data_IF_517059930418
#
_entry.id   IF_517059930418
#
_cell.length_a   1.000
_cell.length_b   1.000
_cell.length_c   1.000
_cell.angle_alpha   90.00
_cell.angle_beta   90.00
_cell.angle_gamma   90.00
#
_symmetry.space_group_name_H-M   'P 1'
#
loop_
_entity.id
_entity.type
_entity.pdbx_description
1 polymer ?
#
# COMPACT_ATOMS: atom_id res chain seq x y z
N UNK A 1 1.95 80.58 7.17
CA UNK A 1 1.86 81.32 8.26
C UNK A 1 1.57 80.53 9.21
N UNK A 2 1.82 80.03 10.73
CA UNK A 2 1.94 78.86 11.92
C UNK A 2 0.10 78.68 11.74
N UNK A 3 0.04 77.34 12.52
CA UNK A 3 -0.21 76.61 13.38
C UNK A 3 -0.70 74.92 13.18
N UNK A 4 -0.57 73.89 14.48
CA UNK A 4 -0.08 73.79 15.62
C UNK A 4 -0.43 72.40 15.71
N UNK A 5 0.33 71.72 16.37
CA UNK A 5 0.69 70.30 16.94
C UNK A 5 -0.11 70.31 18.44
N UNK A 6 -0.86 69.37 18.14
CA UNK A 6 -1.22 68.00 19.45
C UNK A 6 -1.26 66.78 18.94
N UNK A 7 -0.66 65.93 20.20
CA UNK A 7 -0.82 64.48 19.81
C UNK A 7 -2.09 63.74 20.68
N UNK A 8 -2.31 62.63 20.73
CA UNK A 8 -2.74 61.63 21.64
C UNK A 8 -2.36 59.95 20.96
N UNK A 9 -1.93 59.49 21.87
CA UNK A 9 -2.21 57.83 21.43
C UNK A 9 -2.16 57.34 22.43
N UNK A 10 -3.11 56.24 22.82
CA UNK A 10 -2.79 55.04 23.31
C UNK A 10 -3.65 53.96 22.33
N UNK A 11 -3.43 52.75 22.38
CA UNK A 11 -3.41 51.47 22.47
C UNK A 11 -4.76 50.50 22.60
N UNK A 12 -5.04 50.08 21.61
CA UNK A 12 -6.23 48.39 21.79
C UNK A 12 -5.78 47.78 20.92
N UNK A 13 -4.83 46.27 21.74
CA UNK A 13 -4.97 45.43 21.20
C UNK A 13 -5.50 44.88 20.10
N UNK A 14 -4.28 43.33 19.83
CA UNK A 14 -4.53 42.74 18.52
C UNK A 14 -6.08 41.97 18.65
N UNK A 15 -6.58 41.48 17.15
CA UNK A 15 -7.16 40.62 16.24
C UNK A 15 -6.78 39.64 15.39
N UNK A 16 -5.78 39.11 15.91
CA UNK A 16 -5.21 38.04 15.05
C UNK A 16 -6.23 36.88 14.21
N UNK A 17 -6.52 37.69 13.00
CA UNK A 17 -7.45 37.03 12.11
C UNK A 17 -6.59 35.57 11.63
N UNK A 18 -6.81 34.44 12.05
CA UNK A 18 -6.13 33.14 11.58
C UNK A 18 -7.51 32.70 10.65
N UNK A 19 -7.27 33.20 9.60
CA UNK A 19 -7.84 32.73 8.04
C UNK A 19 -7.79 31.02 8.32
N UNK A 20 -8.62 29.88 8.84
CA UNK A 20 -8.79 28.39 9.05
C UNK A 20 -7.55 28.26 7.38
N UNK A 21 -6.96 27.66 7.32
CA UNK A 21 -7.15 26.82 6.23
C UNK A 21 -7.39 25.91 6.04
N UNK A 22 -8.70 26.45 4.98
CA UNK A 22 -9.72 25.14 4.85
C UNK A 22 -8.80 23.72 4.56
N UNK A 23 -9.77 22.81 5.09
CA UNK A 23 -9.03 20.91 5.28
C UNK A 23 -9.66 20.86 3.45
N UNK A 24 -8.20 20.73 2.83
CA UNK A 24 -8.00 20.27 1.11
C UNK A 24 -7.88 19.06 1.78
N UNK A 25 -9.12 18.50 1.66
CA UNK A 25 -8.96 16.72 1.70
C UNK A 25 -9.11 15.95 0.62
N UNK A 26 -7.42 16.14 0.15
CA UNK A 26 -6.64 15.71 -0.74
C UNK A 26 -7.40 14.25 0.07
N UNK A 27 -8.10 13.58 -1.46
CA UNK A 27 -7.81 11.90 -1.35
C UNK A 27 -7.23 11.46 -1.17
N UNK A 28 -6.66 10.89 0.15
CA UNK A 28 -5.03 10.46 0.94
C UNK A 28 -4.68 9.47 -0.98
N UNK A 29 -3.72 10.07 -1.35
CA UNK A 29 -2.77 8.73 -2.37
C UNK A 29 -2.48 8.04 -1.47
N UNK A 30 -2.79 6.30 -1.92
CA UNK A 30 -2.48 5.21 -1.84
C UNK A 30 -1.22 4.95 -1.01
N UNK A 31 -0.61 4.65 -0.35
CA UNK A 31 0.83 4.70 -0.02
C UNK A 31 1.49 3.84 -0.91
N UNK A 32 0.57 2.77 -1.27
CA UNK A 32 0.78 1.83 -2.48
C UNK A 32 1.76 2.10 -3.81
N UNK A 33 0.49 2.71 -4.01
CA UNK A 33 0.50 3.36 -5.79
C UNK A 33 1.85 3.68 -6.17
N UNK A 34 2.08 4.86 -5.66
CA UNK A 34 3.81 5.16 -5.98
C UNK A 34 4.98 3.92 -6.11
N UNK A 35 4.90 2.85 -4.74
CA UNK A 35 5.66 1.92 -4.81
C UNK A 35 5.11 0.61 -6.04
N UNK A 36 3.98 0.71 -6.42
CA UNK A 36 3.08 -0.09 -7.12
C UNK A 36 3.71 0.26 -8.92
N UNK A 37 3.98 1.49 -9.16
CA UNK A 37 4.57 1.75 -10.12
C UNK A 37 5.96 1.74 -10.33
N UNK A 38 6.92 1.69 -9.14
CA UNK A 38 8.10 1.79 -9.45
C UNK A 38 8.10 0.17 -9.56
N UNK A 39 7.72 -0.75 -8.76
CA UNK A 39 8.02 -2.23 -8.79
C UNK A 39 7.45 -2.35 -10.65
N UNK A 40 6.08 -2.13 -10.76
CA UNK A 40 6.28 -2.32 -12.14
C UNK A 40 6.78 -2.39 -13.62
N UNK A 41 7.64 -0.98 -13.07
CA UNK A 41 8.48 -0.22 -13.98
C UNK A 41 9.98 -1.18 -13.97
N UNK A 42 10.36 -1.52 -12.64
CA UNK A 42 11.51 -2.55 -12.46
C UNK A 42 11.38 -3.61 -12.64
N UNK A 43 10.32 -4.50 -12.97
CA UNK A 43 10.13 -5.68 -12.97
C UNK A 43 9.55 -5.69 -14.81
N UNK A 44 9.19 -4.61 -15.51
CA UNK A 44 9.54 -4.66 -16.99
C UNK A 44 10.81 -4.73 -17.58
N UNK A 45 11.91 -3.65 -16.92
CA UNK A 45 13.42 -3.32 -17.54
C UNK A 45 13.28 -4.59 -16.96
N UNK A 46 13.51 -5.37 -15.62
CA UNK A 46 14.32 -6.86 -15.66
C UNK A 46 13.02 -8.04 -16.31
N UNK A 47 12.61 -7.64 -16.95
CA UNK A 47 11.66 -8.69 -17.76
C UNK A 47 10.89 -9.62 -16.90
N UNK A 48 10.62 -9.59 -16.15
CA UNK A 48 10.71 -10.29 -14.53
C UNK A 48 8.40 -10.36 -14.89
N UNK A 49 7.97 -11.66 -15.10
CA UNK A 49 6.83 -11.76 -14.36
C UNK A 49 6.35 -12.56 -12.93
N UNK A 50 7.53 -12.88 -11.98
CA UNK A 50 7.30 -13.24 -10.98
C UNK A 50 8.34 -12.21 -10.23
N UNK A 51 7.98 -11.84 -8.99
CA UNK A 51 8.83 -11.41 -8.08
C UNK A 51 9.19 -12.31 -6.49
N UNK A 52 9.82 -12.39 -5.89
CA UNK A 52 10.02 -12.84 -4.30
C UNK A 52 11.12 -12.23 -3.45
N UNK A 53 10.46 -12.21 -2.26
CA UNK A 53 11.87 -11.56 -1.17
C UNK A 53 11.68 -11.83 0.22
N UNK A 54 11.87 -12.02 1.19
CA UNK A 54 11.62 -12.00 2.67
C UNK A 54 10.72 -10.78 3.02
N UNK A 55 10.12 -11.17 4.01
CA UNK A 55 9.27 -9.76 4.44
C UNK A 55 9.66 -9.96 6.01
N UNK A 56 10.19 -8.70 6.25
CA UNK A 56 10.98 -7.65 6.67
C UNK A 56 10.51 -7.74 8.21
N UNK A 57 8.74 -7.97 8.30
CA UNK A 57 7.68 -7.41 8.89
C UNK A 57 7.29 -8.53 9.89
N UNK A 58 7.89 -10.01 9.36
CA UNK A 58 7.48 -11.00 9.83
C UNK A 58 8.72 -11.82 10.18
N UNK A 59 8.71 -12.64 11.24
CA UNK A 59 9.54 -13.48 11.27
C UNK A 59 9.32 -14.96 10.42
N UNK A 60 10.15 -15.45 9.51
CA UNK A 60 9.46 -16.42 8.83
C UNK A 60 8.87 -16.25 7.86
N UNK A 61 8.50 -14.99 7.34
CA UNK A 61 7.78 -14.24 6.51
C UNK A 61 8.09 -14.07 5.01
N UNK A 62 7.96 -14.36 3.68
CA UNK A 62 8.14 -14.02 2.46
C UNK A 62 6.55 -13.73 2.19
N UNK A 63 7.17 -13.17 0.79
CA UNK A 63 6.18 -12.26 -0.20
C UNK A 63 6.39 -12.68 -1.39
N UNK A 64 5.55 -13.02 -2.58
CA UNK A 64 5.93 -13.09 -3.59
C UNK A 64 4.93 -12.25 -4.41
N UNK A 65 4.85 -12.24 -5.85
CA UNK A 65 4.38 -11.23 -6.63
C UNK A 65 4.37 -11.61 -8.00
N UNK A 66 3.21 -12.28 -8.59
CA UNK A 66 3.06 -12.39 -10.12
C UNK A 66 2.67 -11.04 -10.61
N UNK A 67 2.87 -10.35 -11.60
CA UNK A 67 2.59 -8.82 -12.33
C UNK A 67 2.08 -9.66 -13.85
N UNK A 68 1.14 -9.16 -13.73
CA UNK A 68 0.32 -9.09 -15.46
C UNK A 68 0.48 -7.47 -15.98
N UNK A 69 1.19 -7.41 -16.68
CA UNK A 69 1.51 -5.95 -17.29
C UNK A 69 -0.08 -5.23 -17.77
N UNK A 70 0.15 -4.12 -17.15
CA UNK A 70 -1.11 -2.96 -17.72
C UNK A 70 -2.17 -3.59 -17.35
N UNK A 71 -2.45 -4.99 -16.31
CA UNK A 71 -3.34 -5.59 -16.10
C UNK A 71 -4.23 -5.69 -14.74
N UNK A 72 -2.87 -6.60 -13.72
CA UNK A 72 -2.97 -6.56 -12.30
C UNK A 72 -1.61 -7.19 -11.60
N UNK A 73 -1.70 -6.72 -10.39
CA UNK A 73 -1.16 -7.33 -9.67
C UNK A 73 -1.02 -8.13 -8.53
N UNK A 74 -0.39 -9.45 -8.50
CA UNK A 74 -1.36 -10.56 -7.50
C UNK A 74 -0.07 -10.85 -6.29
N UNK A 75 -0.03 -10.53 -5.10
CA UNK A 75 0.90 -10.03 -4.17
C UNK A 75 0.38 -11.20 -2.96
N UNK A 76 1.03 -12.15 -3.47
CA UNK A 76 0.56 -13.26 -1.92
C UNK A 76 1.86 -12.65 -0.96
N UNK A 77 1.85 -12.78 0.53
CA UNK A 77 2.46 -13.29 1.31
C UNK A 77 2.52 -13.92 2.60
N UNK A 78 3.09 -14.46 3.05
CA UNK A 78 2.61 -15.69 4.64
C UNK A 78 4.16 -15.85 5.46
N UNK A 79 4.06 -16.77 6.35
CA UNK A 79 4.87 -17.52 7.31
C UNK A 79 4.93 -19.04 6.12
N UNK A 80 6.19 -19.35 6.58
CA UNK A 80 6.47 -21.28 5.61
C UNK A 80 7.33 -21.48 6.29
N UNK A 81 6.90 -22.66 6.78
CA UNK A 81 7.71 -23.95 7.43
C UNK A 81 8.85 -24.35 7.33
N UNK A 82 9.60 -23.86 5.86
CA UNK A 82 11.10 -24.60 5.86
C UNK A 82 11.55 -23.37 4.90
N UNK A 83 12.08 -22.05 6.12
CA UNK A 83 12.21 -20.78 5.78
C UNK A 83 13.72 -21.15 4.74
N UNK A 84 14.76 -21.58 4.99
CA UNK A 84 15.59 -22.50 4.16
C UNK A 84 15.47 -22.36 2.78
N UNK A 85 14.48 -23.46 2.81
CA UNK A 85 14.33 -23.78 1.18
C UNK A 85 13.62 -22.66 0.08
N UNK A 86 12.98 -21.41 1.29
CA UNK A 86 12.71 -20.38 0.20
C UNK A 86 13.92 -19.17 0.04
N UNK A 87 14.60 -19.10 0.85
CA UNK A 87 16.02 -18.30 0.91
C UNK A 87 16.64 -18.79 -0.48
N UNK A 88 17.02 -20.42 -0.57
CA UNK A 88 17.81 -20.82 -1.84
C UNK A 88 16.72 -20.68 -2.67
N UNK A 89 15.85 -20.59 -3.27
CA UNK A 89 14.42 -20.13 -4.16
C UNK A 89 14.83 -19.21 -4.90
N UNK A 90 14.88 -18.26 -3.63
CA UNK A 90 14.94 -16.48 -3.61
C UNK A 90 16.51 -16.83 -4.74
N UNK A 91 17.59 -16.85 -4.23
CA UNK A 91 18.36 -17.19 -4.42
C UNK A 91 18.49 -17.29 -5.99
N UNK A 92 17.92 -18.31 -6.35
CA UNK A 92 17.84 -18.71 -7.70
C UNK A 92 17.48 -18.21 -8.66
N UNK A 93 16.36 -17.38 -8.50
CA UNK A 93 15.43 -16.59 -8.88
C UNK A 93 14.33 -17.51 -9.64
N UNK A 94 14.21 -18.50 -8.39
CA UNK A 94 12.65 -19.18 -8.69
C UNK A 94 11.49 -18.47 -7.73
N UNK A 95 11.03 -17.69 -8.89
CA UNK A 95 9.69 -16.44 -7.76
C UNK A 95 8.70 -17.28 -7.89
N UNK A 96 8.01 -17.92 -8.97
CA UNK A 96 6.99 -18.23 -8.92
C UNK A 96 6.51 -19.31 -8.37
N UNK A 97 7.28 -20.62 -8.41
CA UNK A 97 7.46 -21.22 -7.35
C UNK A 97 7.24 -20.70 -6.06
N UNK A 98 7.81 -20.01 -5.40
CA UNK A 98 7.53 -19.38 -4.07
C UNK A 98 6.43 -18.60 -3.95
N UNK A 99 5.93 -17.75 -4.98
CA UNK A 99 4.33 -17.95 -5.08
C UNK A 99 3.14 -18.68 -4.99
N UNK A 100 3.84 -20.32 -5.72
CA UNK A 100 3.07 -21.37 -5.84
C UNK A 100 3.07 -22.04 -4.22
N UNK A 101 4.13 -22.23 -3.66
CA UNK A 101 4.27 -22.41 -2.41
C UNK A 101 3.71 -21.26 -1.03
N UNK A 102 3.86 -20.32 -1.30
CA UNK A 102 2.82 -19.56 -0.65
C UNK A 102 1.68 -19.25 -0.33
N UNK A 103 0.87 -19.78 -1.90
CA UNK A 103 -0.55 -19.38 -1.97
C UNK A 103 -1.32 -21.11 -1.67
N UNK A 104 -0.60 -21.95 -1.57
CA UNK A 104 -1.10 -23.47 -1.24
C UNK A 104 -0.69 -23.67 0.05
N UNK A 105 0.80 -23.79 0.28
CA UNK A 105 1.64 -24.82 1.44
C UNK A 105 2.03 -23.75 2.45
N UNK A 106 1.64 -22.52 2.83
CA UNK A 106 2.25 -21.38 3.93
C UNK A 106 1.26 -22.08 5.12
N UNK A 107 1.99 -21.73 6.12
CA UNK A 107 0.93 -21.51 7.70
C UNK A 107 0.32 -21.11 7.97
N UNK A 108 -0.58 -22.07 8.03
CA UNK A 108 -2.38 -21.42 8.44
C UNK A 108 -2.43 -20.57 9.33
N UNK A 109 -3.50 -19.26 8.57
CA UNK A 109 -3.29 -18.52 9.39
C UNK A 109 -2.94 -17.17 9.13
N UNK A 110 -1.65 -17.37 8.37
CA UNK A 110 -0.48 -16.34 8.37
C UNK A 110 -0.60 -15.48 6.89
N UNK A 111 -1.74 -16.34 6.17
CA UNK A 111 -1.75 -16.02 4.65
C UNK A 111 -2.13 -14.70 4.40
N UNK A 112 -1.69 -13.44 3.85
CA UNK A 112 -2.49 -12.53 2.98
C UNK A 112 -2.48 -12.29 1.43
N UNK A 113 -3.22 -12.36 0.67
CA UNK A 113 -3.46 -12.84 -0.80
C UNK A 113 -4.32 -11.06 -1.01
N UNK A 114 -3.55 -10.14 -1.95
CA UNK A 114 -3.78 -9.25 -2.33
C UNK A 114 -4.03 -8.97 -3.81
N UNK A 115 -4.91 -8.55 -4.66
CA UNK A 115 -5.21 -8.68 -6.02
C UNK A 115 -4.97 -7.08 -6.28
N UNK A 116 -4.57 -6.49 -7.03
CA UNK A 116 -3.92 -4.95 -7.41
C UNK A 116 -4.85 -5.37 -8.50
N UNK A 117 -5.60 -4.17 -8.96
CA UNK A 117 -6.44 -4.75 -10.53
C UNK A 117 -6.17 -3.30 -11.03
N UNK A 118 -5.22 -3.39 -11.84
CA UNK A 118 -4.90 -2.02 -12.22
C UNK A 118 -3.18 -2.06 -13.03
N UNK A 119 -2.76 -2.64 -11.58
CA UNK A 119 -1.40 -2.59 -10.79
C UNK A 119 -0.52 -1.06 -10.45
N UNK A 120 -1.81 0.11 -10.13
CA UNK A 120 -1.56 0.91 -9.94
C UNK A 120 -1.70 1.48 -8.25
N UNK A 121 -1.70 0.10 -7.31
CA UNK A 121 -2.13 0.68 -6.06
C UNK A 121 -3.20 0.56 -5.34
N UNK A 122 -3.62 0.14 -4.42
CA UNK A 122 -4.93 -0.32 -3.63
C UNK A 122 -5.71 1.13 -3.54
N UNK A 123 -7.00 0.95 -4.10
CA UNK A 123 -8.02 2.28 -3.92
C UNK A 123 -9.21 1.51 -3.31
N UNK A 124 -9.04 2.49 -2.62
CA UNK A 124 -11.04 2.22 -1.36
C UNK A 124 -11.90 2.32 -2.00
N UNK A 125 -11.84 2.52 -3.25
CA UNK A 125 -13.03 2.18 -3.77
C UNK A 125 -13.19 1.83 -5.73
N UNK A 126 -14.09 0.90 -5.92
CA UNK A 126 -13.61 0.31 -7.48
C UNK A 126 -13.53 1.71 -8.23
N UNK A 127 -13.28 1.24 -9.66
CA UNK A 127 -13.01 2.33 -10.66
C UNK A 127 -13.62 1.60 -12.08
N UNK A 128 -12.89 1.83 -13.24
CA UNK A 128 -13.70 1.11 -14.42
C UNK A 128 -13.19 0.08 -15.00
N UNK A 129 -11.50 -0.46 -13.70
CA UNK A 129 -10.79 -1.53 -14.46
C UNK A 129 -11.56 -2.36 -13.31
N UNK A 130 -11.93 -2.12 -12.06
CA UNK A 130 -12.73 -3.62 -11.43
C UNK A 130 -12.63 -2.39 -9.72
N UNK A 131 -12.28 -3.46 -9.16
CA UNK A 131 -12.13 -2.97 -7.27
C UNK A 131 -11.02 -3.93 -6.86
N UNK A 132 -9.87 -3.72 -5.84
CA UNK A 132 -9.02 -4.39 -5.85
C UNK A 132 -9.48 -5.51 -4.43
N UNK A 133 -8.88 -6.45 -3.90
CA UNK A 133 -8.90 -7.36 -2.99
C UNK A 133 -8.13 -7.17 -1.90
N UNK A 134 -8.22 -7.69 -0.43
CA UNK A 134 -6.94 -7.80 0.59
C UNK A 134 -7.65 -8.74 1.18
N UNK A 135 -7.45 -10.35 0.64
CA UNK A 135 -7.78 -10.97 1.68
C UNK A 135 -6.61 -11.92 3.31
N UNK A 136 -6.66 -11.33 4.02
CA UNK A 136 -6.21 -11.71 5.16
C UNK A 136 -7.09 -12.58 6.16
N UNK A 137 -6.40 -12.05 7.67
CA UNK A 137 -7.67 -12.50 8.88
C UNK A 137 -8.95 -12.32 8.59
N UNK A 138 -9.07 -10.82 7.68
CA UNK A 138 -9.80 -10.75 7.18
C UNK A 138 -10.44 -10.16 6.02
N UNK A 139 -11.52 -10.94 4.95
CA UNK A 139 -11.27 -10.46 3.63
C UNK A 139 -12.05 -9.08 3.22
N UNK A 140 -11.22 -8.10 2.87
CA UNK A 140 -11.68 -6.19 2.48
C UNK A 140 -11.66 -6.61 0.92
N UNK A 141 -12.80 -5.77 0.67
CA UNK A 141 -13.51 -5.70 -0.86
C UNK A 141 -13.34 -4.30 -0.81
N UNK A 142 -12.59 -3.92 -1.91
CA UNK A 142 -12.15 -2.44 -2.43
C UNK A 142 -12.88 -1.51 -3.48
N UNK A 143 -14.63 -2.40 -2.58
CA UNK A 143 -15.40 -1.71 -3.35
C UNK A 143 -16.05 0.03 -3.20
N UNK A 144 -15.85 0.20 -2.01
CA UNK A 144 -16.32 0.96 -1.13
C UNK A 144 -17.54 0.97 -0.58
N UNK A 145 -18.26 -0.04 -0.64
CA UNK A 145 -19.68 -0.97 0.03
C UNK A 145 -19.21 -1.47 1.45
N UNK A 146 -18.81 -0.53 2.26
CA UNK A 146 -18.71 -1.28 3.88
C UNK A 146 -19.84 -1.47 4.38
N UNK A 147 -20.99 -1.28 3.89
CA UNK A 147 -22.41 -1.81 3.98
C UNK A 147 -22.58 -3.41 4.15
N UNK A 148 -22.06 -3.90 2.87
CA UNK A 148 -22.27 -5.16 2.13
C UNK A 148 -21.37 -5.76 2.82
N UNK A 149 -19.95 -5.49 3.16
CA UNK A 149 -18.80 -6.33 4.54
C UNK A 149 -19.13 -5.95 5.38
N UNK A 150 -20.19 -5.60 6.13
CA UNK A 150 -21.13 -5.70 7.34
C UNK A 150 -20.40 -4.55 8.26
N UNK A 151 -19.72 -3.75 8.23
CA UNK A 151 -19.04 -2.55 8.86
C UNK A 151 -20.05 -1.64 9.39
N UNK A 152 -19.61 -1.30 11.08
CA UNK A 152 -20.28 -0.86 11.56
C UNK A 152 -20.57 1.05 10.66
N UNK A 153 -19.40 1.25 10.08
CA UNK A 153 -19.27 2.65 9.21
C UNK A 153 -18.43 2.76 8.43
N UNK A 154 -18.44 4.03 7.71
CA UNK A 154 -17.40 4.09 6.92
C UNK A 154 -16.07 4.50 7.21
N UNK A 155 -15.90 5.22 8.41
CA UNK A 155 -14.44 5.23 9.15
C UNK A 155 -13.46 3.96 9.13
N UNK A 156 -14.66 2.88 9.66
CA UNK A 156 -13.98 1.24 10.05
C UNK A 156 -13.71 0.53 8.87
N UNK A 157 -14.33 0.84 7.45
CA UNK A 157 -13.61 1.04 6.25
C UNK A 157 -12.47 1.60 5.85
N UNK A 158 -12.51 2.90 6.45
CA UNK A 158 -11.39 4.07 5.67
C UNK A 158 -10.33 3.35 6.55
N UNK A 159 -10.48 2.73 8.04
CA UNK A 159 -9.06 2.10 8.34
C UNK A 159 -8.65 1.25 8.16
N UNK A 160 -10.10 0.04 7.70
CA UNK A 160 -9.52 -1.40 7.30
C UNK A 160 -8.31 -1.23 6.05
N UNK A 161 -8.75 -0.05 4.95
CA UNK A 161 -8.43 0.43 4.16
C UNK A 161 -6.87 0.62 3.86
N UNK A 162 -6.88 1.70 5.23
CA UNK A 162 -5.09 2.22 5.56
C UNK A 162 -4.57 1.29 5.78
N UNK A 163 -4.82 0.08 6.91
CA UNK A 163 -3.61 -0.83 7.25
C UNK A 163 -3.66 -1.73 6.47
N UNK A 164 -4.45 -2.17 5.68
CA UNK A 164 -4.36 -3.06 4.14
C UNK A 164 -3.25 -2.39 2.82
N UNK A 165 -3.65 -1.04 2.79
CA UNK A 165 -2.37 -0.45 1.91
C UNK A 165 -1.12 -0.23 2.78
N UNK A 166 -0.99 -0.19 4.30
CA UNK A 166 0.32 0.07 4.81
C UNK A 166 0.95 -1.32 4.61
N UNK A 167 0.35 -1.87 5.12
CA UNK A 167 0.72 -3.77 4.93
C UNK A 167 0.83 -3.76 3.51
N UNK A 168 0.55 -3.79 2.39
CA UNK A 168 0.63 -4.06 1.43
C UNK A 168 1.90 -2.83 0.56
N UNK A 169 1.71 -1.90 0.77
CA UNK A 169 3.65 -0.86 1.05
C UNK A 169 4.25 -1.36 1.13
N UNK A 170 4.38 -1.88 2.97
CA UNK A 170 5.59 -3.06 3.15
C UNK A 170 6.01 -4.34 2.68
N UNK A 171 5.23 -5.11 1.64
CA UNK A 171 5.69 -6.13 1.16
C UNK A 171 6.42 -5.64 -0.21
N UNK A 172 5.46 -3.88 -0.96
CA UNK A 172 6.33 -3.90 -2.48
C UNK A 172 7.51 -3.60 -2.48
N UNK A 173 7.58 -2.51 -0.98
CA UNK A 173 8.96 -2.03 -0.39
C UNK A 173 10.37 -3.28 -0.61
N UNK A 174 9.44 -4.80 0.16
CA UNK A 174 10.66 -5.89 0.01
C UNK A 174 11.17 -6.28 -1.48
N UNK A 175 9.69 -6.43 -2.11
CA UNK A 175 10.00 -6.90 -3.67
C UNK A 175 10.86 -5.89 -4.42
N UNK A 176 10.71 -4.53 -4.40
CA UNK A 176 11.41 -3.39 -4.94
C UNK A 176 13.09 -3.60 -4.38
N UNK A 177 13.37 -3.74 -3.48
CA UNK A 177 14.47 -3.84 -2.66
C UNK A 177 15.49 -5.32 -3.25
N UNK A 178 14.01 -6.30 -3.67
CA UNK A 178 14.64 -7.50 -3.82
C UNK A 178 15.01 -7.57 -5.59
N UNK A 179 14.06 -7.01 -6.53
CA UNK A 179 14.69 -6.45 -7.77
C UNK A 179 16.08 -5.88 -7.98
N UNK A 180 16.27 -4.95 -7.45
CA UNK A 180 17.37 -3.37 -7.09
C UNK A 180 18.57 -4.66 -7.00
N UNK A 181 18.59 -6.03 -6.35
CA UNK A 181 19.89 -6.35 -5.64
C UNK A 181 19.84 -7.66 -7.14
N UNK A 182 19.05 -8.08 -7.75
CA UNK A 182 18.98 -8.97 -8.47
C UNK A 182 19.28 -8.48 -10.75
N UNK A 183 18.68 -7.48 -10.76
CA UNK A 183 19.91 -6.20 -11.30
C UNK A 183 21.09 -6.02 -11.81
#
# INVERSE_FOLDING_TARGET
>A
MRATVRRLVPCLIAGCAVIGLSNAAFAQESKSAALVKELSQLMDQAKLDAIAARDPAANDGFVAALYFPGTQLLVVGARYQVPVLLNERIAKKEFREIYTDLNSACVAGSKYLIMDIGADGLKAKRDDKGFDTFDGPKSLVLDGDWKKQKMASEEEYTKAFNEADERYSKLLAALIAQVKKGS
#
